data_IF_401954171107
#
_entry.id   IF_401954171107
#
_cell.length_a   1.000
_cell.length_b   1.000
_cell.length_c   1.000
_cell.angle_alpha   90.00
_cell.angle_beta   90.00
_cell.angle_gamma   90.00
#
_symmetry.space_group_name_H-M   'P 1'
#
loop_
_entity.id
_entity.type
_entity.pdbx_description
1 polymer ?
#
# COMPACT_ATOMS: atom_id res chain seq x y z
N UNK A 1 -38.48 -37.83 33.52
CA UNK A 1 -37.69 -37.71 32.57
C UNK A 1 -36.01 -38.75 32.77
N UNK A 2 -35.04 -38.99 32.19
CA UNK A 2 -34.04 -39.44 32.81
C UNK A 2 -33.39 -38.83 33.14
N UNK A 3 -32.72 -38.19 34.69
CA UNK A 3 -31.87 -36.94 34.97
C UNK A 3 -30.94 -36.67 33.88
N UNK A 4 -29.95 -37.76 34.17
CA UNK A 4 -28.98 -37.72 32.66
C UNK A 4 -28.75 -36.98 31.36
N UNK A 5 -29.64 -37.63 31.08
CA UNK A 5 -30.31 -36.96 29.18
C UNK A 5 -30.25 -35.64 29.01
N UNK A 6 -31.16 -35.23 30.36
CA UNK A 6 -31.16 -33.21 30.69
C UNK A 6 -30.07 -33.08 30.82
N UNK A 7 -29.17 -32.89 31.88
CA UNK A 7 -27.58 -32.44 32.04
C UNK A 7 -26.71 -32.44 30.81
N UNK A 8 -26.89 -33.76 30.29
CA UNK A 8 -25.67 -34.07 29.08
C UNK A 8 -26.59 -33.14 28.19
N UNK A 9 -27.50 -33.10 27.73
CA UNK A 9 -27.96 -31.68 26.85
C UNK A 9 -27.63 -30.34 26.96
N UNK A 10 -27.91 -29.98 28.02
CA UNK A 10 -27.55 -28.76 28.22
C UNK A 10 -26.27 -28.15 28.67
N UNK A 11 -24.99 -29.26 28.78
CA UNK A 11 -23.81 -29.06 29.35
C UNK A 11 -23.61 -28.68 27.69
N UNK A 12 -23.84 -29.98 26.99
CA UNK A 12 -22.89 -30.69 25.31
C UNK A 12 -23.25 -29.17 24.53
N UNK A 13 -24.42 -28.57 24.65
CA UNK A 13 -25.03 -27.45 23.76
C UNK A 13 -24.37 -25.91 24.40
N UNK A 14 -24.19 -25.85 25.73
CA UNK A 14 -23.29 -24.75 25.90
C UNK A 14 -22.32 -25.11 25.67
N UNK A 15 -20.94 -26.15 25.86
CA UNK A 15 -19.76 -26.06 25.16
C UNK A 15 -19.90 -25.94 23.50
N UNK A 16 -21.01 -26.70 22.46
CA UNK A 16 -20.72 -26.50 21.29
C UNK A 16 -20.96 -25.00 21.08
N UNK A 17 -21.41 -24.21 21.58
CA UNK A 17 -21.75 -22.94 21.27
C UNK A 17 -21.04 -22.02 21.48
N UNK A 18 -20.02 -22.45 22.83
CA UNK A 18 -19.18 -21.60 22.88
C UNK A 18 -18.05 -22.01 21.70
N UNK A 19 -17.84 -23.03 21.52
CA UNK A 19 -16.72 -23.69 20.54
C UNK A 19 -16.87 -23.31 18.76
N UNK A 20 -18.36 -23.28 18.63
CA UNK A 20 -18.70 -22.22 17.39
C UNK A 20 -18.36 -20.84 17.40
N UNK A 21 -18.81 -19.92 18.53
CA UNK A 21 -18.46 -18.88 19.12
C UNK A 21 -17.27 -18.69 18.48
N UNK A 22 -15.69 -19.46 19.05
CA UNK A 22 -14.44 -19.14 18.79
C UNK A 22 -14.45 -19.36 17.40
N UNK A 23 -14.85 -20.90 16.61
CA UNK A 23 -14.67 -20.57 15.53
C UNK A 23 -15.07 -19.91 14.25
N UNK A 24 -15.59 -18.95 14.76
CA UNK A 24 -16.65 -17.93 14.01
C UNK A 24 -15.46 -16.36 14.11
N UNK A 25 -15.51 -16.41 15.04
CA UNK A 25 -14.40 -15.49 15.74
C UNK A 25 -13.24 -15.52 14.86
N UNK A 26 -12.57 -16.58 14.82
CA UNK A 26 -11.06 -16.88 14.21
C UNK A 26 -11.26 -16.49 12.88
N UNK A 27 -12.07 -17.33 12.40
CA UNK A 27 -13.11 -17.44 10.48
C UNK A 27 -12.62 -16.05 10.90
N UNK A 28 -13.79 -14.69 10.86
CA UNK A 28 -13.96 -13.65 11.01
C UNK A 28 -12.19 -13.10 11.03
N UNK A 29 -11.35 -12.87 11.68
CA UNK A 29 -10.78 -12.43 11.99
C UNK A 29 -9.57 -13.12 10.76
N UNK A 30 -9.53 -13.95 9.99
CA UNK A 30 -8.48 -14.77 9.15
C UNK A 30 -9.20 -13.99 7.90
N UNK A 31 -10.33 -13.95 7.71
CA UNK A 31 -10.80 -13.35 6.68
C UNK A 31 -10.61 -11.91 6.37
N UNK A 32 -10.53 -11.57 7.44
CA UNK A 32 -10.44 -9.98 7.40
C UNK A 32 -9.12 -9.98 7.10
N UNK A 33 -8.39 -10.28 7.40
CA UNK A 33 -6.68 -10.06 7.19
C UNK A 33 -6.42 -10.69 6.14
N UNK A 34 -6.96 -11.53 5.28
CA UNK A 34 -6.59 -12.23 4.16
C UNK A 34 -6.99 -10.86 3.15
N UNK A 35 -8.63 -10.77 3.28
CA UNK A 35 -8.65 -9.37 2.49
C UNK A 35 -8.06 -7.87 2.61
N UNK A 36 -7.22 -7.64 3.36
CA UNK A 36 -6.50 -6.66 4.26
C UNK A 36 -5.25 -6.72 3.39
N UNK A 37 -4.66 -8.14 2.89
CA UNK A 37 -3.44 -8.44 2.74
C UNK A 37 -3.23 -8.13 1.15
N UNK A 38 -4.94 -8.43 0.82
CA UNK A 38 -5.10 -8.76 -0.53
C UNK A 38 -5.16 -7.00 -1.44
N UNK A 39 -5.78 -6.42 -0.77
CA UNK A 39 -6.22 -4.99 -0.80
C UNK A 39 -4.97 -4.08 -0.88
N UNK A 40 -4.15 -4.63 0.01
CA UNK A 40 -2.87 -3.59 0.07
C UNK A 40 -1.77 -4.19 -1.26
N UNK A 41 -2.06 -5.04 -1.56
CA UNK A 41 -1.26 -5.67 -2.92
C UNK A 41 -1.91 -4.78 -4.16
N UNK A 42 -2.87 -4.09 -4.41
CA UNK A 42 -3.91 -4.16 -5.54
C UNK A 42 -3.41 -2.60 -6.04
N UNK A 43 -3.40 -2.03 -4.79
CA UNK A 43 -3.10 -0.22 -4.60
C UNK A 43 -1.75 -0.40 -5.38
N UNK A 44 -1.62 0.29 -6.37
CA UNK A 44 -0.65 0.64 -7.24
C UNK A 44 0.19 1.89 -6.02
N UNK A 45 1.31 2.33 -5.80
CA UNK A 45 2.49 2.61 -5.06
C UNK A 45 2.47 4.11 -5.92
N UNK A 46 0.97 4.99 -5.84
CA UNK A 46 1.33 6.26 -6.72
C UNK A 46 2.34 7.07 -6.06
N UNK A 47 3.28 7.33 -6.72
CA UNK A 47 4.23 8.46 -6.95
C UNK A 47 3.94 9.41 -7.47
N UNK A 48 4.05 10.34 -6.77
CA UNK A 48 3.99 12.04 -7.47
C UNK A 48 5.19 13.05 -7.63
N UNK A 49 5.27 13.31 -8.54
CA UNK A 49 6.14 14.00 -9.20
C UNK A 49 5.78 15.75 -9.11
N UNK A 50 6.55 16.54 -8.52
CA UNK A 50 6.58 18.05 -8.55
C UNK A 50 8.15 18.80 -8.55
N UNK A 51 7.31 19.77 -9.31
CA UNK A 51 9.10 20.28 -9.73
C UNK A 51 9.20 21.29 -10.67
N UNK A 52 10.32 21.91 -11.09
CA UNK A 52 10.40 23.30 -11.99
C UNK A 52 11.54 23.61 -12.96
N UNK A 53 11.38 23.45 -13.91
CA UNK A 53 12.82 23.53 -15.08
C UNK A 53 13.02 24.85 -14.95
N UNK A 54 14.25 25.65 -14.99
CA UNK A 54 14.54 26.82 -14.98
C UNK A 54 16.02 26.71 -16.23
N UNK A 55 15.95 28.14 -17.01
CA UNK A 55 17.21 28.18 -18.12
C UNK A 55 18.26 29.34 -17.73
N UNK A 56 19.13 28.87 -17.67
CA UNK A 56 20.38 29.50 -17.19
C UNK A 56 21.36 29.65 -18.53
N UNK A 57 21.28 30.86 -19.54
CA UNK A 57 21.45 30.78 -20.70
C UNK A 57 21.37 29.59 -21.05
N UNK A 58 22.36 28.91 -21.66
CA UNK A 58 22.24 27.26 -22.94
C UNK A 58 22.48 25.84 -21.71
N UNK A 59 21.69 26.11 -20.86
CA UNK A 59 22.05 24.88 -19.51
C UNK A 59 20.70 25.47 -19.06
N UNK A 60 19.60 23.99 -19.73
CA UNK A 60 18.75 23.62 -18.91
C UNK A 60 18.86 22.66 -17.72
N UNK A 61 18.09 23.23 -16.38
CA UNK A 61 18.51 22.85 -14.81
C UNK A 61 16.86 22.33 -14.86
N UNK A 62 16.56 21.01 -14.36
CA UNK A 62 15.49 20.72 -14.08
C UNK A 62 15.62 20.24 -12.48
N UNK A 63 14.75 20.30 -11.60
CA UNK A 63 14.44 20.38 -10.17
C UNK A 63 13.53 19.94 -9.68
N UNK A 64 13.51 18.57 -8.92
CA UNK A 64 11.97 17.99 -8.77
C UNK A 64 11.94 17.42 -7.04
N UNK A 65 10.91 16.85 -6.59
CA UNK A 65 11.22 16.14 -5.39
C UNK A 65 9.92 14.91 -5.68
N UNK A 66 10.12 13.78 -5.94
CA UNK A 66 9.94 12.73 -5.96
C UNK A 66 8.99 12.24 -4.25
N UNK A 67 7.59 12.07 -4.60
CA UNK A 67 6.84 11.42 -3.26
C UNK A 67 6.21 10.33 -3.29
N UNK A 68 6.34 9.76 -2.19
CA UNK A 68 5.83 8.63 -1.96
C UNK A 68 4.68 8.50 -1.88
N UNK A 69 3.80 7.21 -2.11
CA UNK A 69 2.50 6.85 -1.50
C UNK A 69 2.05 7.59 0.08
N UNK A 70 2.79 8.00 1.18
CA UNK A 70 2.65 8.05 2.25
C UNK A 70 2.49 9.65 2.29
N UNK A 71 2.86 10.41 0.92
CA UNK A 71 2.68 12.03 0.98
C UNK A 71 4.35 12.52 1.82
N UNK A 72 5.38 11.65 2.01
CA UNK A 72 6.62 12.07 2.22
C UNK A 72 7.51 11.89 0.81
N UNK A 73 8.50 12.82 0.78
CA UNK A 73 9.86 12.68 0.01
C UNK A 73 10.33 11.27 0.03
N UNK A 74 10.55 10.60 -1.37
CA UNK A 74 11.28 9.14 -1.23
C UNK A 74 12.81 9.04 -2.09
N UNK A 75 13.31 8.23 -1.32
CA UNK A 75 14.71 8.28 -2.18
C UNK A 75 14.54 7.11 -2.80
N UNK A 76 15.60 6.83 -3.69
CA UNK A 76 15.55 5.49 -4.62
C UNK A 76 14.73 5.92 -5.85
N UNK A 77 14.05 6.33 -6.28
CA UNK A 77 13.23 6.92 -7.61
C UNK A 77 13.49 7.13 -8.54
N UNK A 78 13.44 6.16 -9.05
CA UNK A 78 13.59 6.19 -10.71
C UNK A 78 13.08 7.05 -11.46
N UNK A 79 13.01 8.59 -11.89
CA UNK A 79 13.14 9.57 -12.22
C UNK A 79 13.77 9.83 -13.82
N UNK A 80 12.51 10.08 -14.90
CA UNK A 80 12.71 10.11 -16.18
C UNK A 80 11.78 11.40 -16.63
N UNK A 81 12.94 12.32 -16.99
CA UNK A 81 12.41 13.57 -17.56
C UNK A 81 12.58 13.76 -19.34
N UNK A 82 11.45 13.99 -19.89
CA UNK A 82 11.08 14.10 -21.46
C UNK A 82 11.47 16.26 -21.32
N UNK A 83 12.13 16.22 -22.11
CA UNK A 83 12.37 17.22 -23.07
C UNK A 83 12.61 17.51 -24.22
N UNK A 84 11.62 18.64 -24.50
CA UNK A 84 11.77 18.62 -25.94
C UNK A 84 12.34 19.25 -26.69
N UNK A 85 12.78 19.53 -27.63
CA UNK A 85 13.81 19.99 -28.53
C UNK A 85 13.64 20.02 -29.79
N UNK A 86 12.76 21.11 -30.38
CA UNK A 86 12.66 21.51 -31.31
C UNK A 86 11.41 20.45 -31.61
N UNK A 87 11.27 19.26 -32.49
CA UNK A 87 10.38 18.49 -33.16
C UNK A 87 10.95 16.74 -32.48
N UNK A 88 11.41 16.60 -31.64
CA UNK A 88 12.05 15.63 -30.87
C UNK A 88 12.31 15.47 -29.65
N UNK A 89 11.47 14.44 -28.52
CA UNK A 89 11.56 14.19 -27.67
C UNK A 89 12.85 13.66 -26.88
N UNK A 90 13.99 14.69 -26.07
CA UNK A 90 15.35 13.68 -25.24
C UNK A 90 14.22 13.12 -23.95
N UNK A 91 15.10 12.33 -23.57
CA UNK A 91 14.54 11.39 -22.21
C UNK A 91 16.12 11.42 -21.38
N UNK A 92 16.19 12.53 -19.89
CA UNK A 92 17.06 11.95 -19.70
C UNK A 92 16.51 11.22 -17.56
N UNK A 93 17.43 10.46 -17.63
CA UNK A 93 16.81 9.30 -15.66
C UNK A 93 17.71 10.06 -15.09
N UNK A 94 17.15 9.64 -14.22
CA UNK A 94 18.24 10.10 -12.24
C UNK A 94 17.65 9.67 -11.25
N UNK A 95 18.07 9.50 -10.35
CA UNK A 95 17.57 8.91 -9.14
C UNK A 95 17.18 9.77 -8.04
N UNK A 96 16.19 10.12 -6.94
CA UNK A 96 15.98 10.81 -5.99
C UNK A 96 16.86 10.69 -4.61
N UNK A 97 17.70 11.42 -4.47
CA UNK A 97 18.20 11.43 -3.31
C UNK A 97 17.95 11.44 -2.23
N UNK A 98 18.49 11.34 -0.70
CA UNK A 98 17.77 11.01 0.25
C UNK A 98 16.74 11.91 1.06
N UNK A 99 16.63 12.80 0.37
CA UNK A 99 15.94 14.37 0.60
C UNK A 99 14.50 14.23 -0.28
N UNK A 100 14.38 13.00 -1.26
CA UNK A 100 13.61 12.89 -2.26
C UNK A 100 14.15 13.61 -3.58
N UNK A 101 15.29 14.40 -3.84
CA UNK A 101 15.27 15.56 -4.84
C UNK A 101 16.06 15.14 -6.03
N UNK A 102 15.78 15.63 -6.76
CA UNK A 102 16.31 15.08 -8.40
C UNK A 102 16.86 16.31 -9.50
#
# INVERSE_FOLDING_TARGET
MRPFLYDFKRSFLRLSTLLLLVLFTLAGVGLTALVSSSLSSITPDKYSYVGYADVNGTNLQIVGLGIGPSGNPQQGLNVTVGVIIGNEIKYFSTITNSSGMF
#
